data_IF_293982234733
#
_entry.id   IF_293982234733
#
_cell.length_a   1.000
_cell.length_b   1.000
_cell.length_c   1.000
_cell.angle_alpha   90.00
_cell.angle_beta   90.00
_cell.angle_gamma   90.00
#
_symmetry.space_group_name_H-M   'P 1'
#
loop_
_entity.id
_entity.type
_entity.pdbx_description
1 polymer ?
#
# COMPACT_ATOMS: atom_id res chain seq x y z
N UNK A 1 14.60 7.04 4.95
CA UNK A 1 13.66 6.71 4.94
C UNK A 1 13.22 5.14 5.13
N UNK A 2 12.44 5.06 5.91
CA UNK A 2 12.04 3.49 6.96
C UNK A 2 11.17 2.37 5.43
N UNK A 3 10.77 3.14 4.46
CA UNK A 3 10.42 2.33 3.24
C UNK A 3 11.42 1.46 2.60
N UNK A 4 12.18 2.34 2.24
CA UNK A 4 13.64 2.01 1.74
C UNK A 4 14.40 0.51 2.55
N UNK A 5 14.34 0.80 3.67
CA UNK A 5 14.97 -0.23 4.74
C UNK A 5 14.35 -1.66 4.85
N UNK A 6 13.57 -1.88 3.94
CA UNK A 6 12.70 -3.02 4.36
C UNK A 6 12.01 -3.15 5.90
N UNK A 7 11.76 -2.55 6.98
CA UNK A 7 11.40 -2.12 8.02
C UNK A 7 9.54 -2.69 8.17
N UNK A 8 9.69 -3.50 8.88
CA UNK A 8 8.24 -3.93 8.81
C UNK A 8 7.23 -3.36 9.92
N UNK A 9 6.79 -1.79 9.14
CA UNK A 9 5.87 -0.70 9.49
C UNK A 9 4.51 -1.21 10.53
N UNK A 10 3.90 -2.36 10.34
CA UNK A 10 2.83 -2.77 11.04
C UNK A 10 3.62 -3.18 12.61
N UNK A 11 4.84 -4.08 12.72
CA UNK A 11 5.59 -4.04 14.09
C UNK A 11 5.89 -3.17 14.61
N UNK A 12 6.52 -2.06 13.78
CA UNK A 12 6.81 -0.95 14.46
C UNK A 12 5.36 -0.27 14.91
N UNK A 13 4.71 -0.36 14.23
CA UNK A 13 3.12 0.92 14.82
C UNK A 13 2.48 -0.07 16.11
N UNK A 14 2.66 -1.68 16.14
CA UNK A 14 1.97 -2.40 16.93
C UNK A 14 3.06 -1.85 18.27
N UNK A 15 4.46 -1.67 18.01
CA UNK A 15 5.38 -1.30 19.19
C UNK A 15 5.07 0.30 19.71
N UNK A 16 4.37 1.27 19.14
CA UNK A 16 4.26 2.26 19.57
C UNK A 16 2.70 2.32 20.01
N UNK A 17 1.55 1.06 20.18
CA UNK A 17 0.41 1.08 20.46
C UNK A 17 0.54 0.17 22.01
N UNK A 18 1.06 -0.93 21.78
CA UNK A 18 1.77 -1.24 23.57
C UNK A 18 2.58 -0.90 23.92
N UNK A 19 3.67 0.27 23.04
CA UNK A 19 4.75 0.45 24.36
C UNK A 19 5.54 -0.49 24.63
N UNK A 20 5.91 -1.76 23.15
CA UNK A 20 6.92 -2.57 23.43
C UNK A 20 7.65 -2.29 22.60
N UNK A 21 8.81 -3.35 22.78
CA UNK A 21 10.23 -3.72 21.57
C UNK A 21 9.12 -4.37 20.18
N UNK A 22 9.72 -4.32 19.42
CA UNK A 22 9.43 -4.96 17.80
C UNK A 22 10.01 -6.01 17.88
N UNK A 23 10.52 -6.89 18.77
CA UNK A 23 10.88 -8.44 19.10
C UNK A 23 9.36 -9.13 19.91
N UNK A 24 9.15 -7.93 20.67
CA UNK A 24 8.27 -8.41 21.53
C UNK A 24 6.89 -8.09 21.25
N UNK A 25 6.31 -7.93 19.99
CA UNK A 25 5.19 -8.29 19.51
C UNK A 25 4.68 -9.39 18.90
N UNK A 26 3.74 -9.57 19.73
CA UNK A 26 3.01 -11.34 19.42
C UNK A 26 2.22 -11.34 18.00
N UNK A 27 1.34 -11.88 17.65
CA UNK A 27 0.56 -12.25 16.17
C UNK A 27 -0.71 -11.56 16.06
N UNK A 28 -1.42 -11.24 17.47
CA UNK A 28 -2.78 -10.24 17.33
C UNK A 28 -2.02 -9.29 17.73
N UNK A 29 -1.27 -8.23 17.92
CA UNK A 29 -0.56 -7.31 18.68
C UNK A 29 0.24 -6.54 16.77
N UNK A 30 0.63 -7.82 16.25
CA UNK A 30 0.86 -7.25 14.90
C UNK A 30 -0.27 -6.87 14.02
N UNK A 31 -1.67 -7.53 13.99
CA UNK A 31 -2.76 -7.69 13.56
C UNK A 31 -3.65 -6.37 13.40
N UNK A 32 -3.26 -5.85 15.01
CA UNK A 32 -4.31 -4.50 15.35
C UNK A 32 -2.85 -3.62 14.59
N UNK A 33 -1.66 -3.36 14.75
CA UNK A 33 -1.10 -2.84 14.43
C UNK A 33 -1.23 -2.50 12.58
N UNK A 34 -0.96 -3.77 12.36
CA UNK A 34 -1.24 -3.73 10.68
C UNK A 34 -2.81 -2.64 9.93
N UNK A 35 -3.72 -2.91 10.81
CA UNK A 35 -5.42 -2.44 10.67
C UNK A 35 -5.23 -1.47 11.13
N UNK A 36 -4.52 -0.90 12.09
CA UNK A 36 -3.99 0.79 12.49
C UNK A 36 -4.17 1.59 11.16
N UNK A 37 -2.77 0.99 10.81
CA UNK A 37 -1.98 1.79 9.68
C UNK A 37 -3.21 1.70 8.49
N UNK A 38 -3.51 0.70 8.35
CA UNK A 38 -4.95 0.98 6.83
C UNK A 38 -5.77 1.81 7.45
N UNK A 39 -6.35 1.68 8.46
CA UNK A 39 -7.58 2.55 8.86
C UNK A 39 -7.25 3.54 8.71
N UNK A 40 -6.20 4.28 10.13
CA UNK A 40 -5.79 5.47 9.93
C UNK A 40 -5.07 6.48 8.21
N UNK A 41 -4.63 5.70 7.67
CA UNK A 41 -4.34 6.24 6.20
C UNK A 41 -5.44 6.05 5.50
N UNK A 42 -6.46 5.49 5.70
CA UNK A 42 -7.35 6.05 5.05
C UNK A 42 -8.95 6.39 5.62
N UNK A 43 -8.52 7.18 6.66
CA UNK A 43 -9.58 7.83 7.17
C UNK A 43 -10.90 7.25 8.00
N UNK A 44 -10.15 6.30 8.48
CA UNK A 44 -11.26 5.37 9.39
C UNK A 44 -11.93 6.04 10.46
N UNK A 45 -12.72 6.42 11.11
CA UNK A 45 -12.96 7.03 12.35
C UNK A 45 -13.09 5.92 13.27
N UNK A 46 -12.94 6.18 14.68
CA UNK A 46 -13.27 5.70 15.66
C UNK A 46 -14.02 4.73 16.07
N UNK A 47 -15.43 4.91 15.74
CA UNK A 47 -16.58 4.18 15.26
C UNK A 47 -16.12 3.40 15.17
N UNK A 48 -16.07 2.92 13.60
CA UNK A 48 -16.00 2.11 12.73
C UNK A 48 -14.57 1.01 12.69
N UNK A 49 -13.53 1.83 13.29
CA UNK A 49 -12.37 1.21 14.01
C UNK A 49 -12.30 0.24 14.98
N UNK A 50 -13.04 0.95 16.23
CA UNK A 50 -13.48 -0.02 16.96
C UNK A 50 -14.13 -1.32 16.75
N UNK A 51 -15.56 -1.34 15.64
CA UNK A 51 -16.09 -2.37 15.45
C UNK A 51 -14.92 -3.85 14.76
N UNK A 52 -14.14 -2.69 13.61
CA UNK A 52 -13.04 -3.60 12.97
C UNK A 52 -11.92 -4.27 14.18
N UNK A 53 -11.86 -3.80 14.80
CA UNK A 53 -10.33 -4.27 15.78
C UNK A 53 -11.55 -4.99 17.03
N UNK A 54 -12.91 -5.39 17.46
CA UNK A 54 -13.57 -5.81 17.97
C UNK A 54 -12.81 -5.26 19.89
N UNK A 55 -12.66 -3.94 19.61
CA UNK A 55 -12.44 -3.27 20.53
C UNK A 55 -13.68 -2.34 21.56
N UNK A 56 -13.78 -1.83 22.55
CA UNK A 56 -14.55 -0.61 22.95
C UNK A 56 -13.92 1.25 22.15
N UNK A 57 -14.97 1.80 21.83
CA UNK A 57 -14.75 2.84 21.19
C UNK A 57 -13.56 4.04 21.49
N UNK A 58 -13.64 3.97 23.06
CA UNK A 58 -12.46 4.65 23.60
C UNK A 58 -10.47 4.01 23.71
N UNK A 59 -10.82 2.84 23.35
CA UNK A 59 -9.47 1.99 23.24
C UNK A 59 -9.26 2.45 21.56
N UNK A 60 -9.89 2.13 20.58
CA UNK A 60 -10.00 2.20 19.41
C UNK A 60 -9.38 3.93 19.22
N UNK A 61 -10.33 4.64 19.71
CA UNK A 61 -9.52 6.57 19.48
C UNK A 61 -8.34 6.77 20.36
N UNK A 62 -7.40 6.18 21.44
CA UNK A 62 -6.66 6.22 21.86
C UNK A 62 -5.70 5.73 20.78
N UNK A 63 -5.90 4.28 20.26
CA UNK A 63 -4.80 3.75 19.15
C UNK A 63 -4.73 4.35 17.97
N UNK A 64 -5.58 5.30 17.42
CA UNK A 64 -5.61 5.91 16.06
C UNK A 64 -4.84 7.55 17.26
N UNK A 65 -5.28 7.82 17.65
CA UNK A 65 -4.47 8.98 18.77
C UNK A 65 -3.22 9.03 18.13
N UNK A 66 -2.65 7.70 19.10
CA UNK A 66 -0.76 6.91 19.44
C UNK A 66 -0.54 7.08 17.64
N UNK A 67 -1.30 6.22 16.89
CA UNK A 67 -0.49 6.60 15.49
C UNK A 67 -0.55 8.02 14.50
N UNK A 68 -1.20 9.09 14.94
CA UNK A 68 -1.41 10.21 14.73
C UNK A 68 -0.48 11.02 15.45
N UNK A 69 0.28 10.60 16.25
CA UNK A 69 1.03 11.16 17.23
C UNK A 69 2.41 11.18 16.99
N UNK A 70 2.73 9.65 16.06
CA UNK A 70 3.94 9.32 16.07
C UNK A 70 4.16 9.86 14.08
N UNK A 71 3.04 9.67 13.45
CA UNK A 71 3.11 9.83 12.05
C UNK A 71 2.20 10.88 11.82
N UNK A 72 2.12 12.04 11.98
CA UNK A 72 1.57 13.40 12.19
C UNK A 72 1.38 13.88 10.40
N UNK A 73 2.21 13.56 9.38
CA UNK A 73 2.46 13.15 7.99
C UNK A 73 1.11 12.73 7.79
N UNK A 74 0.67 11.84 7.52
CA UNK A 74 -0.37 11.15 7.43
C UNK A 74 -1.62 12.41 7.53
N UNK A 75 -1.67 13.38 8.56
CA UNK A 75 -2.96 14.03 8.90
C UNK A 75 -2.63 15.36 7.45
N UNK A 76 -1.31 15.45 7.70
CA UNK A 76 -0.79 16.84 6.33
C UNK A 76 -1.29 16.55 5.30
N UNK A 77 -1.35 14.88 4.99
CA UNK A 77 -1.45 14.52 3.79
C UNK A 77 -3.43 14.54 3.79
N UNK A 78 -3.86 14.13 4.54
CA UNK A 78 -5.21 14.20 4.50
C UNK A 78 -5.46 15.47 3.73
N UNK A 79 -4.90 16.53 4.51
CA UNK A 79 -5.75 18.13 4.30
C UNK A 79 -4.91 18.59 3.29
N UNK A 80 -3.63 17.76 2.87
CA UNK A 80 -3.33 18.09 1.14
C UNK A 80 -4.94 17.51 -0.04
N UNK A 81 -4.80 16.74 0.88
CA UNK A 81 -5.71 15.47 -1.13
C UNK A 81 -7.23 16.50 -0.73
N UNK A 82 -8.07 16.89 0.76
CA UNK A 82 -9.30 17.44 0.55
C UNK A 82 -8.87 18.77 0.11
N UNK A 83 -7.87 19.60 0.08
CA UNK A 83 -7.38 20.79 -0.58
C UNK A 83 -7.83 21.27 -1.86
N UNK A 84 -6.95 19.83 -2.10
CA UNK A 84 -6.86 19.56 -3.79
C UNK A 84 -8.16 19.10 -4.03
N UNK A 85 -9.28 18.24 -3.90
CA UNK A 85 -10.07 18.35 -3.78
C UNK A 85 -11.22 19.10 -4.12
N UNK A 86 -11.07 20.31 -2.73
CA UNK A 86 -11.97 21.62 -2.92
C UNK A 86 -11.57 22.49 -3.96
N UNK A 87 -10.53 22.51 -4.52
CA UNK A 87 -9.51 23.28 -5.70
C UNK A 87 -10.31 22.52 -6.93
N UNK A 88 -9.73 21.30 -7.16
CA UNK A 88 -9.99 20.59 -8.95
C UNK A 88 -11.03 19.93 -9.02
N UNK A 89 -11.55 19.00 -7.64
CA UNK A 89 -12.34 17.91 -7.46
C UNK A 89 -11.72 16.61 -8.34
N UNK A 90 -10.22 16.49 -8.52
CA UNK A 90 -9.82 15.65 -9.39
C UNK A 90 -7.96 15.32 -8.32
N UNK A 91 -8.16 13.61 -8.69
CA UNK A 91 -6.43 13.41 -7.95
C UNK A 91 -5.49 13.37 -9.14
N UNK A 92 -4.16 13.74 -9.14
CA UNK A 92 -3.21 13.09 -10.46
C UNK A 92 -2.47 12.00 -9.28
N UNK A 93 -2.56 10.61 -9.96
CA UNK A 93 -1.18 9.89 -9.27
C UNK A 93 0.29 10.34 -9.82
N UNK A 94 1.35 9.80 -9.28
CA UNK A 94 2.63 9.94 -9.54
C UNK A 94 3.00 9.56 -11.05
N UNK A 95 1.84 9.00 -11.81
CA UNK A 95 2.21 8.07 -13.02
C UNK A 95 1.11 8.81 -14.16
N UNK A 96 0.92 10.27 -13.28
CA UNK A 96 -0.39 10.69 -14.26
C UNK A 96 -1.80 10.57 -14.82
N UNK A 97 -1.87 8.97 -13.78
CA UNK A 97 -3.77 8.65 -13.98
C UNK A 97 -3.97 10.25 -13.29
N UNK A 98 -5.22 10.37 -13.87
CA UNK A 98 -6.49 11.54 -13.39
C UNK A 98 -7.65 10.98 -13.36
N UNK A 99 -8.36 11.00 -11.83
CA UNK A 99 -9.57 10.45 -11.51
C UNK A 99 -10.10 11.93 -10.78
N UNK A 100 -11.25 12.23 -10.92
CA UNK A 100 -12.37 12.61 -10.84
C UNK A 100 -13.41 12.58 -10.15
N UNK A 101 -13.37 13.15 -9.10
CA UNK A 101 -14.84 13.16 -7.84
C UNK A 101 -15.62 13.70 -8.09
N UNK A 102 -16.80 13.34 -8.25
CA UNK A 102 -18.31 13.90 -8.66
C UNK A 102 -19.25 13.66 -7.53
N UNK A 103 -18.82 12.74 -6.54
CA UNK A 103 -19.63 12.61 -5.66
C UNK A 103 -20.00 13.71 -4.37
N UNK A 104 -20.84 13.78 -3.78
CA UNK A 104 -21.37 14.84 -2.99
C UNK A 104 -20.11 15.00 -1.65
N UNK A 105 -19.88 16.11 -1.62
CA UNK A 105 -18.54 16.82 -0.78
C UNK A 105 -18.51 15.92 0.55
N UNK A 106 -17.52 15.30 1.16
CA UNK A 106 -17.88 14.90 2.50
C UNK A 106 -16.71 13.61 3.21
N UNK A 107 -16.71 12.87 3.90
CA UNK A 107 -15.99 11.78 4.46
C UNK A 107 -15.93 10.92 3.68
N UNK A 108 -17.43 10.00 2.82
CA UNK A 108 -17.44 9.44 2.04
C UNK A 108 -16.48 9.44 0.48
N UNK A 109 -16.05 10.51 0.05
CA UNK A 109 -15.21 11.37 -0.78
C UNK A 109 -14.07 11.36 -0.35
N UNK A 110 -13.46 11.76 0.99
CA UNK A 110 -12.22 11.81 1.20
C UNK A 110 -12.05 10.09 1.49
N UNK A 111 -12.07 9.43 2.08
CA UNK A 111 -11.94 8.24 2.42
C UNK A 111 -11.55 7.33 1.17
N UNK A 112 -12.83 8.03 -0.24
CA UNK A 112 -12.51 7.09 -1.68
C UNK A 112 -11.33 8.13 -1.87
N UNK A 113 -10.88 9.02 -1.78
CA UNK A 113 -9.73 9.85 -2.18
C UNK A 113 -8.52 9.29 -1.97
N UNK A 114 -8.09 9.27 -0.21
CA UNK A 114 -7.10 8.67 0.53
C UNK A 114 -6.55 7.29 -0.12
N UNK A 115 -7.66 6.55 -0.41
CA UNK A 115 -7.48 5.15 -1.25
C UNK A 115 -6.97 4.91 -2.41
N UNK A 116 -7.61 6.26 -3.18
CA UNK A 116 -7.29 6.30 -4.45
C UNK A 116 -5.58 6.28 -5.23
N UNK A 117 -5.28 7.16 -4.20
CA UNK A 117 -3.58 7.87 -4.70
C UNK A 117 -2.87 6.50 -4.76
N UNK A 118 -2.66 5.58 -3.55
CA UNK A 118 -1.80 4.90 -3.31
C UNK A 118 -2.29 3.79 -4.20
N UNK A 119 -3.59 2.99 -4.10
CA UNK A 119 -3.79 2.27 -4.62
C UNK A 119 -3.55 2.40 -6.19
N UNK A 120 -3.81 3.53 -6.84
CA UNK A 120 -3.73 3.75 -8.11
C UNK A 120 -2.41 3.81 -8.64
N UNK A 121 -1.66 4.17 -7.80
CA UNK A 121 -0.10 3.67 -7.80
C UNK A 121 0.16 2.68 -7.98
N UNK A 122 0.22 1.78 -6.97
CA UNK A 122 0.44 0.50 -6.78
C UNK A 122 -0.10 -0.28 -7.92
N UNK A 123 -1.43 -0.20 -8.49
CA UNK A 123 -1.87 -0.66 -9.74
C UNK A 123 -0.98 -0.13 -11.17
N UNK A 124 -0.65 0.98 -11.14
CA UNK A 124 0.03 1.58 -12.14
C UNK A 124 1.51 1.25 -12.52
N UNK A 125 2.15 0.96 -11.39
CA UNK A 125 3.64 0.54 -11.21
C UNK A 125 3.53 -1.01 -11.46
N UNK A 126 2.41 -1.89 -10.98
CA UNK A 126 2.29 -3.08 -11.35
C UNK A 126 1.81 -3.43 -13.24
N UNK A 127 1.34 -2.64 -13.31
CA UNK A 127 0.72 -2.52 -15.07
C UNK A 127 1.91 -2.49 -16.05
N UNK A 128 2.87 -1.49 -15.51
CA UNK A 128 4.46 -0.85 -16.29
C UNK A 128 5.17 -2.22 -15.88
N UNK A 129 5.48 -2.88 -14.94
CA UNK A 129 5.94 -4.04 -14.75
C UNK A 129 5.64 -5.10 -16.24
N UNK A 130 4.16 -5.40 -15.38
CA UNK A 130 3.70 -6.51 -16.69
C UNK A 130 3.75 -6.11 -18.44
N UNK A 131 3.81 -5.17 -18.55
CA UNK A 131 3.82 -4.35 -20.25
C UNK A 131 5.36 -4.80 -20.14
N UNK A 132 6.55 -4.64 -19.56
CA UNK A 132 7.65 -4.56 -19.67
C UNK A 132 7.92 -6.52 -20.07
N UNK A 133 7.43 -7.28 -18.79
CA UNK A 133 7.34 -8.31 -18.71
C UNK A 133 7.06 -8.92 -20.27
N UNK A 134 5.70 -8.67 -20.20
CA UNK A 134 4.88 -9.51 -21.69
C UNK A 134 6.07 -9.34 -23.10
N UNK A 135 6.65 -8.04 -22.94
CA UNK A 135 7.22 -7.76 -24.44
C UNK A 135 8.86 -8.58 -24.35
N UNK A 136 9.23 -9.12 -23.36
CA UNK A 136 10.67 -9.86 -22.86
C UNK A 136 10.23 -11.38 -22.04
N UNK A 137 9.45 -11.73 -22.12
CA UNK A 137 9.32 -13.58 -21.65
C UNK A 137 9.75 -14.08 -22.09
N UNK A 138 10.68 -15.10 -22.36
CA UNK A 138 11.07 -16.38 -23.32
C UNK A 138 9.91 -17.28 -23.72
N UNK A 139 9.96 -17.65 -24.34
CA UNK A 139 8.78 -18.95 -24.99
C UNK A 139 8.48 -19.99 -23.93
N UNK A 140 7.13 -19.70 -23.89
CA UNK A 140 6.95 -21.01 -23.17
C UNK A 140 6.75 -20.46 -21.46
N UNK A 141 7.15 -19.37 -21.41
CA UNK A 141 6.70 -18.35 -20.18
C UNK A 141 5.37 -17.27 -20.70
N UNK A 142 4.26 -17.31 -19.60
CA UNK A 142 3.39 -16.28 -19.62
C UNK A 142 2.69 -15.72 -18.50
N UNK A 143 2.35 -14.42 -18.91
CA UNK A 143 1.33 -14.08 -17.64
C UNK A 143 0.54 -14.95 -17.56
N UNK A 144 -0.40 -15.01 -16.66
CA UNK A 144 -1.24 -15.99 -16.37
C UNK A 144 -2.96 -15.25 -15.66
N UNK A 145 -2.62 -14.91 -14.95
CA UNK A 145 -3.21 -13.76 -13.87
C UNK A 145 -3.04 -12.26 -13.41
N UNK A 146 -3.57 -11.34 -13.28
CA UNK A 146 -3.07 -10.06 -12.80
C UNK A 146 -4.17 -10.36 -11.39
N UNK A 147 -4.03 -9.55 -10.34
CA UNK A 147 -3.98 -8.82 -9.05
C UNK A 147 -4.12 -7.56 -8.81
N UNK A 148 -4.99 -7.01 -8.26
CA UNK A 148 -4.38 -5.46 -7.56
C UNK A 148 -3.37 -5.03 -7.58
N UNK A 149 -1.89 -5.45 -6.93
CA UNK A 149 -0.85 -5.19 -6.45
C UNK A 149 -0.03 -6.36 -7.32
N UNK A 150 0.01 -6.94 -7.94
CA UNK A 150 0.53 -8.18 -8.43
C UNK A 150 0.39 -9.08 -9.86
N UNK A 151 1.16 -10.05 -9.97
CA UNK A 151 0.51 -11.07 -11.36
C UNK A 151 1.21 -12.47 -10.72
N UNK A 152 0.66 -13.09 -11.83
CA UNK A 152 1.46 -14.43 -11.54
C UNK A 152 2.13 -14.65 -12.74
N UNK A 153 3.46 -15.79 -13.05
CA UNK A 153 3.99 -15.86 -14.12
C UNK A 153 3.86 -17.32 -14.07
N UNK A 154 3.38 -18.09 -15.52
CA UNK A 154 3.49 -19.76 -15.28
C UNK A 154 5.24 -19.57 -16.68
N UNK A 155 5.86 -20.78 -15.98
CA UNK A 155 7.22 -20.78 -16.64
C UNK A 155 7.80 -22.20 -16.50
N UNK A 156 8.41 -23.03 -17.43
CA UNK A 156 9.20 -24.00 -17.21
C UNK A 156 10.24 -23.71 -15.96
N UNK A 157 10.30 -25.10 -15.37
CA UNK A 157 11.51 -24.73 -14.25
C UNK A 157 13.05 -24.22 -14.44
N UNK A 158 13.17 -24.60 -15.64
CA UNK A 158 14.40 -24.31 -16.26
C UNK A 158 14.41 -22.17 -16.40
N UNK A 159 13.53 -21.80 -17.13
CA UNK A 159 13.75 -20.33 -16.98
C UNK A 159 13.68 -19.75 -15.44
N UNK A 160 13.64 -20.18 -14.67
CA UNK A 160 13.45 -19.53 -13.31
C UNK A 160 14.28 -18.70 -12.67
N UNK A 161 15.77 -18.80 -13.02
CA UNK A 161 16.47 -17.66 -13.02
C UNK A 161 16.45 -16.34 -13.95
N UNK A 162 16.02 -17.08 -15.10
CA UNK A 162 15.85 -15.78 -16.37
C UNK A 162 14.23 -14.81 -15.87
N UNK A 163 13.72 -15.92 -15.45
CA UNK A 163 12.05 -14.69 -14.89
C UNK A 163 12.54 -13.67 -13.87
N UNK A 164 13.18 -14.64 -12.43
CA UNK A 164 13.49 -13.55 -11.62
C UNK A 164 14.18 -12.17 -12.19
N UNK A 165 15.48 -12.85 -12.86
CA UNK A 165 16.38 -11.66 -13.41
C UNK A 165 15.36 -10.01 -13.89
N UNK A 166 14.37 -10.82 -14.85
CA UNK A 166 13.36 -10.34 -15.71
C UNK A 166 12.47 -9.36 -14.63
N UNK A 167 11.60 -10.04 -13.48
CA UNK A 167 11.00 -9.38 -12.71
C UNK A 167 11.86 -8.38 -11.99
N UNK A 168 13.09 -8.67 -11.55
CA UNK A 168 13.24 -7.63 -10.64
C UNK A 168 13.86 -6.45 -11.58
N UNK A 169 14.33 -6.18 -12.86
CA UNK A 169 14.55 -5.46 -13.79
C UNK A 169 13.34 -4.60 -14.06
N UNK A 170 11.85 -5.16 -14.49
CA UNK A 170 10.88 -4.86 -14.51
C UNK A 170 10.51 -3.70 -13.51
N UNK A 171 10.91 -4.28 -11.97
CA UNK A 171 10.53 -3.59 -10.75
C UNK A 171 11.40 -2.78 -10.83
N UNK A 172 13.21 -2.39 -10.87
CA UNK A 172 13.57 -1.42 -10.49
C UNK A 172 13.24 -0.08 -11.07
N UNK A 173 12.57 0.96 -10.44
CA UNK A 173 12.25 1.72 -10.71
C UNK A 173 11.99 2.87 -9.45
N UNK A 174 13.05 3.54 -9.83
CA UNK A 174 12.99 4.80 -8.98
C UNK A 174 11.33 5.88 -9.51
N UNK A 175 10.91 6.14 -7.96
CA UNK A 175 9.53 6.93 -8.42
C UNK A 175 9.81 8.60 -7.87
N UNK A 176 9.61 9.45 -8.12
CA UNK A 176 9.51 10.77 -7.52
C UNK A 176 8.12 11.72 -7.44
N UNK A 177 8.08 11.81 -6.32
CA UNK A 177 6.48 12.20 -6.00
C UNK A 177 6.65 13.39 -5.19
N UNK A 178 6.20 14.50 -5.65
CA UNK A 178 6.18 16.00 -4.72
C UNK A 178 8.32 16.55 -4.46
N UNK A 179 8.67 15.91 -5.16
CA UNK A 179 10.52 15.96 -4.74
C UNK A 179 11.02 15.17 -3.87
N UNK A 180 9.85 13.93 -3.46
CA UNK A 180 10.50 12.68 -2.44
C UNK A 180 10.67 11.68 -3.55
N UNK A 181 11.70 11.19 -3.40
CA UNK A 181 12.71 9.79 -3.80
C UNK A 181 12.10 8.40 -3.51
N UNK A 182 11.71 7.46 -3.58
CA UNK A 182 11.71 6.40 -3.27
C UNK A 182 10.74 5.23 -4.18
N UNK A 183 11.52 4.21 -3.60
CA UNK A 183 11.32 2.29 -4.12
C UNK A 183 9.97 1.95 -4.02
N UNK A 184 9.01 1.29 -4.76
CA UNK A 184 8.20 0.30 -3.98
C UNK A 184 8.88 -1.13 -3.64
N UNK A 185 8.48 -1.52 -2.64
CA UNK A 185 9.25 -2.76 -2.56
C UNK A 185 7.79 -4.01 -2.66
N UNK A 186 8.58 -4.97 -3.48
CA UNK A 186 7.95 -6.20 -3.99
C UNK A 186 8.55 -7.55 -3.31
N UNK A 187 7.61 -8.49 -3.51
CA UNK A 187 7.80 -9.66 -3.10
C UNK A 187 7.14 -10.52 -4.24
N UNK A 188 8.79 -11.67 -4.12
CA UNK A 188 8.59 -13.01 -4.66
C UNK A 188 8.09 -14.39 -4.32
N UNK A 189 7.06 -14.73 -4.64
CA UNK A 189 6.84 -15.97 -4.32
C UNK A 189 7.00 -17.25 -5.35
N UNK A 190 7.18 -18.90 -5.62
CA UNK A 190 7.36 -19.49 -6.00
C UNK A 190 6.89 -20.98 -5.48
N UNK A 191 5.94 -21.43 -6.43
CA UNK A 191 5.72 -22.58 -6.20
C UNK A 191 5.12 -23.86 -7.08
N UNK A 192 4.69 -24.54 -7.57
CA UNK A 192 4.29 -25.92 -8.42
C UNK A 192 2.86 -25.62 -8.78
N UNK A 193 2.05 -24.66 -7.53
CA UNK A 193 0.81 -24.46 -8.00
C UNK A 193 0.29 -22.97 -6.90
N UNK A 194 -0.69 -22.29 -7.05
CA UNK A 194 -1.14 -21.15 -6.55
C UNK A 194 -1.13 -21.29 -5.20
N UNK A 195 -0.41 -20.54 -4.75
CA UNK A 195 -0.14 -20.83 -2.46
C UNK A 195 -0.05 -19.50 -2.52
N UNK A 196 -1.84 -19.25 -1.47
CA UNK A 196 -1.98 -17.91 -1.02
C UNK A 196 -0.96 -17.72 -0.33
#
# INVERSE_FOLDING_TARGET
NKLNNHEKIHTMVASWIYNKKEEEINAKEYDIGKRTVHASNYGLGPNLFATLIKQPAKVAKNILATYHRYAPEIEAWHREVQEELRRSRRLVTPFGRIRYFRNRFGEDMFREAYAHLPQSTIADYCHQAMWKLEHSLPKGAQLVQEGFDGFIIECDESQREEIYSLIKRAYDKVLIWKGITFKIPYDMKEGRRWIK
#
